data_IF_623828882924
#
_entry.id   IF_623828882924
#
_cell.length_a   1.000
_cell.length_b   1.000
_cell.length_c   1.000
_cell.angle_alpha   90.00
_cell.angle_beta   90.00
_cell.angle_gamma   90.00
#
_symmetry.space_group_name_H-M   'P 1'
#
loop_
_entity.id
_entity.type
_entity.pdbx_description
1 polymer ?
#
# COMPACT_ATOMS: atom_id res chain seq x y z
N UNK A 1 -29.03 -20.09 24.51
CA UNK A 1 -28.62 -20.00 23.04
C UNK A 1 -28.09 -21.30 22.71
N UNK A 2 -28.11 -21.38 21.78
CA UNK A 2 -28.02 -22.96 20.88
C UNK A 2 -26.49 -22.91 20.69
N UNK A 3 -25.86 -23.60 21.72
CA UNK A 3 -24.61 -23.78 21.64
C UNK A 3 -23.90 -25.47 21.52
N UNK A 4 -23.35 -25.59 20.47
CA UNK A 4 -23.09 -27.05 20.67
C UNK A 4 -21.66 -27.35 21.72
N UNK A 5 -20.86 -26.66 22.08
CA UNK A 5 -19.83 -26.66 23.08
C UNK A 5 -19.17 -25.40 23.76
N UNK A 6 -18.85 -25.04 24.39
CA UNK A 6 -18.19 -24.12 25.62
C UNK A 6 -17.34 -24.57 25.79
N UNK A 7 -16.13 -23.42 25.34
CA UNK A 7 -15.05 -23.26 26.05
C UNK A 7 -14.24 -21.97 26.44
N UNK A 8 -13.30 -21.59 27.03
CA UNK A 8 -12.86 -20.65 27.26
C UNK A 8 -12.12 -19.62 26.27
N UNK A 9 -12.38 -18.45 25.93
CA UNK A 9 -11.93 -17.57 25.15
C UNK A 9 -10.58 -17.72 24.74
N UNK A 10 -9.59 -17.82 26.41
CA UNK A 10 -8.24 -17.55 26.22
C UNK A 10 -7.76 -18.94 25.49
N UNK A 11 -8.29 -20.14 26.09
CA UNK A 11 -8.05 -21.59 25.25
C UNK A 11 -8.53 -21.55 24.15
N UNK A 12 -9.00 -20.85 23.28
CA UNK A 12 -9.61 -20.39 21.69
C UNK A 12 -8.00 -19.82 21.19
N UNK A 13 -7.83 -18.57 22.14
CA UNK A 13 -7.13 -17.90 21.55
C UNK A 13 -5.71 -18.08 22.04
N UNK A 14 -5.14 -19.08 22.57
CA UNK A 14 -3.78 -19.88 22.88
C UNK A 14 -3.32 -20.85 21.39
N UNK A 15 -4.41 -21.41 21.25
CA UNK A 15 -4.73 -22.52 20.13
C UNK A 15 -4.56 -21.37 18.84
N UNK A 16 -4.95 -20.34 19.12
CA UNK A 16 -4.70 -19.27 17.49
C UNK A 16 -3.35 -18.94 17.40
N UNK A 17 -2.79 -18.55 18.64
CA UNK A 17 -1.28 -18.18 18.54
C UNK A 17 -0.13 -19.27 17.98
N UNK A 18 -0.53 -20.49 18.91
CA UNK A 18 0.49 -21.34 18.71
C UNK A 18 0.68 -21.65 17.52
N UNK A 19 -0.65 -21.98 16.19
CA UNK A 19 -0.85 -22.09 14.82
C UNK A 19 -0.02 -20.97 14.78
N UNK A 20 -0.29 -19.74 14.77
CA UNK A 20 0.53 -18.91 13.96
C UNK A 20 1.60 -19.02 14.44
N UNK A 21 2.57 -19.39 15.83
CA UNK A 21 4.03 -19.69 15.95
C UNK A 21 4.88 -20.66 14.97
N UNK A 22 3.78 -21.76 15.03
CA UNK A 22 3.91 -22.99 13.88
C UNK A 22 4.32 -22.76 12.92
N UNK A 23 2.98 -21.98 11.96
CA UNK A 23 2.95 -22.07 10.07
C UNK A 23 2.39 -20.59 9.97
N UNK A 24 2.82 -19.22 10.49
CA UNK A 24 2.42 -18.15 10.43
C UNK A 24 1.23 -18.34 9.87
N UNK A 25 0.12 -19.45 9.99
CA UNK A 25 -1.43 -18.84 9.75
C UNK A 25 -2.33 -19.48 11.32
N UNK A 26 -3.35 -18.95 11.15
CA UNK A 26 -4.11 -18.42 10.20
C UNK A 26 -3.90 -16.94 10.46
N UNK A 27 -4.77 -16.63 9.62
CA UNK A 27 -4.43 -14.43 9.37
C UNK A 27 -5.25 -13.89 10.25
N UNK A 28 -4.98 -12.87 10.50
CA UNK A 28 -6.30 -12.43 11.88
C UNK A 28 -7.31 -11.42 10.41
N UNK A 29 -8.61 -10.95 10.76
CA UNK A 29 -9.17 -10.46 10.08
C UNK A 29 -10.30 -9.95 11.11
N UNK A 30 -10.39 -9.09 11.58
CA UNK A 30 -11.81 -8.55 12.17
C UNK A 30 -12.94 -8.11 11.41
N UNK A 31 -13.78 -8.69 11.75
CA UNK A 31 -14.98 -9.32 10.96
C UNK A 31 -16.22 -7.52 11.11
N UNK A 32 -16.22 -7.34 12.32
CA UNK A 32 -16.59 -5.66 12.46
C UNK A 32 -16.36 -4.38 11.73
N UNK A 33 -14.70 -4.70 11.88
CA UNK A 33 -14.11 -3.68 11.65
C UNK A 33 -14.07 -3.19 9.94
N UNK A 34 -14.40 -4.66 9.04
CA UNK A 34 -14.33 -5.08 8.11
C UNK A 34 -15.55 -4.03 7.57
N UNK A 35 -16.71 -4.74 8.26
CA UNK A 35 -18.22 -4.05 7.59
C UNK A 35 -18.75 -2.84 7.96
N UNK A 36 -17.93 -2.72 8.96
CA UNK A 36 -18.50 -1.25 9.32
C UNK A 36 -17.68 0.17 8.54
N UNK A 37 -16.68 -0.07 8.22
CA UNK A 37 -15.53 0.87 7.69
C UNK A 37 -15.60 0.26 5.89
N UNK A 38 -16.76 -0.19 5.62
CA UNK A 38 -16.64 -0.99 3.98
C UNK A 38 -17.66 0.43 3.25
N UNK A 39 -17.64 0.98 1.89
CA UNK A 39 -18.57 1.18 1.37
C UNK A 39 -19.38 0.25 0.57
N UNK A 40 -19.18 -0.81 0.54
CA UNK A 40 -19.78 -1.76 0.29
C UNK A 40 -21.05 -2.59 1.60
N UNK A 41 -21.07 -1.71 2.32
CA UNK A 41 -21.95 -2.44 3.60
C UNK A 41 -23.65 -2.25 3.44
N UNK A 42 -23.87 -1.32 2.01
CA UNK A 42 -25.36 -1.30 1.50
C UNK A 42 -25.44 -2.59 1.21
N UNK A 43 -24.80 -3.64 0.53
CA UNK A 43 -24.58 -4.96 -0.06
C UNK A 43 -25.45 -5.84 0.66
N UNK A 44 -24.80 -6.12 2.03
CA UNK A 44 -25.21 -6.90 3.46
C UNK A 44 -23.62 -7.30 4.20
N UNK A 45 -23.59 -8.25 4.48
CA UNK A 45 -22.58 -8.81 5.66
C UNK A 45 -21.33 -9.58 4.47
N UNK A 46 -20.42 -8.80 4.44
CA UNK A 46 -19.01 -9.05 4.04
C UNK A 46 -18.83 -10.25 5.11
N UNK A 47 -18.54 -11.34 4.58
CA UNK A 47 -18.22 -12.52 5.25
C UNK A 47 -16.84 -13.01 5.29
N UNK A 48 -16.00 -13.01 4.45
CA UNK A 48 -14.47 -13.34 4.20
C UNK A 48 -14.03 -11.89 4.05
N UNK A 49 -12.15 -12.07 4.13
CA UNK A 49 -11.28 -11.39 2.95
C UNK A 49 -11.90 -12.01 1.27
N UNK A 50 -11.84 -10.96 0.05
CA UNK A 50 -12.00 -11.71 -0.74
C UNK A 50 -10.77 -12.10 -1.87
N UNK A 51 -9.70 -11.93 -1.08
CA UNK A 51 -8.52 -11.64 -1.97
C UNK A 51 -7.50 -12.79 -0.70
N UNK A 52 -6.20 -13.54 -1.60
CA UNK A 52 -5.53 -14.78 -0.54
C UNK A 52 -4.41 -13.97 0.69
N UNK A 53 -4.58 -12.61 -0.02
CA UNK A 53 -3.32 -11.91 1.12
C UNK A 53 -4.02 -10.93 1.80
N UNK A 54 -5.68 -11.22 2.27
CA UNK A 54 -5.92 -10.38 3.32
C UNK A 54 -6.58 -8.68 2.89
N UNK A 55 -5.77 -8.35 2.31
CA UNK A 55 -6.02 -6.86 2.29
C UNK A 55 -7.25 -6.33 1.42
N UNK A 56 -7.73 -7.30 0.45
CA UNK A 56 -9.13 -6.82 0.13
C UNK A 56 -10.50 -7.30 0.34
N UNK A 57 -11.14 -6.40 1.18
CA UNK A 57 -12.41 -6.96 1.48
C UNK A 57 -13.71 -6.51 0.80
N UNK A 58 -14.38 -7.29 -0.03
CA UNK A 58 -15.59 -6.72 -1.09
C UNK A 58 -16.76 -7.98 -0.18
N UNK A 59 -17.92 -7.84 -0.81
CA UNK A 59 -19.04 -8.47 -0.67
C UNK A 59 -18.87 -9.78 -1.76
N UNK A 60 -19.63 -10.57 -1.12
CA UNK A 60 -19.57 -12.17 -2.05
C UNK A 60 -20.52 -12.36 -1.20
N UNK A 61 -21.48 -13.57 -2.09
CA UNK A 61 -22.91 -14.16 -2.18
C UNK A 61 -22.79 -15.30 -3.24
N UNK A 62 -23.46 -16.31 -2.97
CA UNK A 62 -24.09 -17.63 -3.81
C UNK A 62 -23.82 -17.02 -5.52
N UNK A 63 -24.44 -16.03 -6.01
CA UNK A 63 -24.46 -15.73 -7.25
C UNK A 63 -23.75 -14.54 -7.58
N UNK A 64 -22.79 -13.75 -6.30
CA UNK A 64 -21.43 -13.15 -6.80
C UNK A 64 -20.19 -13.56 -5.67
N UNK A 65 -19.17 -13.50 -6.97
CA UNK A 65 -17.81 -13.96 -6.67
C UNK A 65 -17.27 -12.74 -6.97
N UNK A 66 -16.65 -11.60 -5.83
CA UNK A 66 -15.83 -10.63 -5.48
C UNK A 66 -14.47 -10.76 -6.43
N UNK A 67 -14.15 -10.23 -7.46
CA UNK A 67 -12.75 -9.65 -8.19
C UNK A 67 -12.21 -8.93 -7.56
N UNK A 68 -10.72 -8.93 -7.64
CA UNK A 68 -9.26 -7.72 -7.27
C UNK A 68 -9.33 -7.63 -9.00
N UNK A 69 -9.31 -6.03 -9.14
CA UNK A 69 -8.38 -5.81 -10.04
C UNK A 69 -7.17 -4.86 -9.48
N UNK A 70 -6.39 -4.73 -9.66
CA UNK A 70 -5.22 -4.42 -8.92
C UNK A 70 -3.93 -4.21 -9.77
N UNK A 71 -3.58 -2.50 -9.37
CA UNK A 71 -2.13 -2.16 -9.68
C UNK A 71 -1.72 -1.64 -8.40
N UNK A 72 -0.17 -1.21 -8.87
CA UNK A 72 0.31 -0.77 -7.63
C UNK A 72 1.34 0.55 -8.13
N UNK A 73 1.26 1.91 -7.54
CA UNK A 73 2.20 2.38 -7.75
C UNK A 73 3.44 2.49 -6.96
N UNK A 74 4.40 3.06 -7.80
CA UNK A 74 6.02 3.09 -7.67
C UNK A 74 6.48 3.62 -7.16
N UNK A 75 6.31 4.19 -5.08
CA UNK A 75 6.23 5.23 -4.88
C UNK A 75 7.72 6.09 -5.07
N UNK A 76 9.43 5.61 -5.45
CA UNK A 76 10.30 5.95 -5.47
C UNK A 76 10.83 6.68 -7.08
N UNK A 77 9.89 6.66 -7.62
CA UNK A 77 9.40 7.12 -8.35
C UNK A 77 8.82 8.96 -8.53
N UNK A 78 8.40 9.02 -7.42
CA UNK A 78 8.09 10.37 -7.03
C UNK A 78 9.23 11.25 -6.01
N UNK A 79 10.07 10.93 -5.73
CA UNK A 79 11.38 11.45 -5.24
C UNK A 79 11.93 12.62 -6.04
N UNK A 80 12.20 13.87 -6.09
CA UNK A 80 12.76 14.48 -7.02
C UNK A 80 13.92 15.48 -6.19
N UNK A 81 14.81 15.60 -6.89
CA UNK A 81 15.51 16.58 -6.39
C UNK A 81 14.83 17.91 -7.05
N UNK A 82 15.51 19.30 -5.73
CA UNK A 82 14.96 20.56 -5.73
C UNK A 82 15.47 21.47 -6.86
N UNK A 83 16.51 20.98 -7.56
CA UNK A 83 17.42 21.84 -8.89
C UNK A 83 17.22 21.17 -9.95
N UNK A 84 16.88 19.80 -10.25
CA UNK A 84 16.46 19.71 -11.88
C UNK A 84 15.77 19.97 -12.45
N UNK A 85 15.59 20.41 -13.46
CA UNK A 85 14.16 19.84 -13.97
C UNK A 85 13.77 18.58 -14.63
N UNK A 86 12.30 19.20 -14.79
CA UNK A 86 11.23 18.36 -14.60
C UNK A 86 11.13 16.94 -15.40
N UNK A 87 12.07 17.64 -16.82
CA UNK A 87 12.66 16.39 -18.01
C UNK A 87 13.70 15.96 -17.98
N UNK A 88 14.75 15.92 -17.11
CA UNK A 88 16.15 15.96 -17.05
C UNK A 88 16.17 14.84 -15.83
N UNK A 89 15.19 14.49 -15.36
CA UNK A 89 15.83 13.74 -13.94
C UNK A 89 16.20 12.37 -14.28
N UNK A 90 17.46 11.99 -13.03
CA UNK A 90 18.29 10.70 -14.00
C UNK A 90 17.35 10.25 -13.58
N UNK A 91 17.70 8.81 -13.90
CA UNK A 91 16.34 7.81 -14.29
C UNK A 91 16.26 6.46 -12.62
N UNK A 92 17.59 6.88 -11.99
CA UNK A 92 17.37 6.56 -10.31
C UNK A 92 18.07 7.12 -9.52
N UNK A 93 17.48 7.79 -8.63
CA UNK A 93 17.81 8.00 -7.33
C UNK A 93 18.50 6.89 -6.36
N UNK A 94 19.39 7.09 -5.76
CA UNK A 94 20.41 6.10 -4.81
C UNK A 94 20.47 6.87 -3.51
N UNK A 95 20.75 6.05 -2.27
CA UNK A 95 21.13 6.72 -1.09
C UNK A 95 19.96 7.54 -0.48
N UNK A 96 20.79 7.61 0.79
CA UNK A 96 20.00 8.31 1.77
C UNK A 96 20.72 10.19 1.92
N UNK A 97 22.59 10.42 1.31
CA UNK A 97 23.11 11.37 1.40
C UNK A 97 22.99 12.49 0.81
N UNK A 98 21.97 12.55 -0.05
CA UNK A 98 21.43 13.55 -0.88
C UNK A 98 20.03 14.16 -0.29
N UNK A 99 19.87 13.51 0.40
CA UNK A 99 18.08 13.63 1.29
C UNK A 99 17.86 15.37 1.25
N UNK A 100 18.36 16.33 1.63
CA UNK A 100 18.27 17.37 2.09
C UNK A 100 17.94 18.60 0.69
N UNK A 101 18.58 17.76 -0.65
CA UNK A 101 18.49 18.22 -1.69
C UNK A 101 17.06 17.56 -2.11
N UNK A 102 16.18 16.77 -1.89
CA UNK A 102 15.03 15.71 -2.31
C UNK A 102 13.68 16.44 -1.86
N UNK A 103 12.73 15.81 -2.29
CA UNK A 103 11.25 16.20 -2.25
C UNK A 103 10.53 14.84 -2.70
N UNK A 104 9.18 15.18 -2.07
CA UNK A 104 8.32 13.93 -2.60
C UNK A 104 7.24 15.14 -3.54
N UNK A 105 7.06 14.41 -4.68
CA UNK A 105 6.29 15.07 -5.70
C UNK A 105 4.58 14.49 -5.84
N UNK A 106 3.78 15.27 -4.97
CA UNK A 106 2.41 14.91 -4.38
C UNK A 106 1.65 15.30 -5.81
N UNK A 107 1.93 16.24 -6.61
CA UNK A 107 1.18 16.39 -8.04
C UNK A 107 1.13 15.54 -9.26
N UNK A 108 2.80 15.03 -9.52
CA UNK A 108 2.93 13.76 -10.20
C UNK A 108 2.29 12.67 -9.16
N UNK A 109 2.58 12.33 -8.32
CA UNK A 109 1.64 11.28 -7.67
C UNK A 109 -0.25 10.82 -8.16
N UNK A 110 -0.65 12.45 -7.50
CA UNK A 110 -1.80 12.72 -7.77
C UNK A 110 -2.25 12.76 -9.11
N UNK A 111 -1.60 13.14 -10.05
CA UNK A 111 -1.37 12.37 -11.76
C UNK A 111 -1.35 11.17 -12.20
N UNK A 112 -0.72 10.39 -11.81
CA UNK A 112 -0.89 8.80 -11.74
C UNK A 112 -1.68 8.23 -11.34
N UNK A 113 -1.67 8.69 -10.18
CA UNK A 113 -3.10 7.85 -9.43
C UNK A 113 -4.92 8.03 -10.25
N UNK A 114 -4.76 9.28 -10.73
CA UNK A 114 -6.19 10.00 -11.60
C UNK A 114 -6.36 9.66 -12.66
N UNK A 115 -5.16 10.06 -13.51
CA UNK A 115 -5.27 10.07 -15.15
C UNK A 115 -4.97 8.71 -15.90
N UNK A 116 -3.95 7.76 -15.11
CA UNK A 116 -3.67 6.83 -15.35
C UNK A 116 -4.18 5.11 -14.89
N UNK A 117 -3.79 4.91 -13.30
CA UNK A 117 -3.91 3.79 -12.44
C UNK A 117 -5.22 3.55 -12.59
N UNK A 118 -6.10 4.40 -11.91
CA UNK A 118 -7.57 4.98 -11.47
C UNK A 118 -8.49 4.49 -12.68
N UNK A 119 -7.92 5.16 -14.14
CA UNK A 119 -9.03 4.94 -15.41
C UNK A 119 -8.40 3.57 -16.30
N UNK A 120 -7.16 3.20 -16.14
CA UNK A 120 -6.81 1.89 -16.49
C UNK A 120 -7.35 0.71 -15.88
N UNK A 121 -7.80 0.66 -14.65
CA UNK A 121 -8.29 -0.48 -13.62
C UNK A 121 -9.97 -0.45 -13.66
N UNK A 122 -10.50 0.97 -14.04
CA UNK A 122 -11.80 0.76 -14.92
C UNK A 122 -12.02 0.25 -15.88
N UNK A 123 -11.18 0.83 -16.82
CA UNK A 123 -11.35 0.03 -18.14
C UNK A 123 -11.13 -1.94 -18.14
N UNK A 124 -10.14 -2.29 -17.43
CA UNK A 124 -9.46 -3.47 -17.44
C UNK A 124 -11.37 -4.17 -16.64
N UNK A 125 -12.00 -3.45 -16.22
CA UNK A 125 -13.15 -4.39 -15.89
C UNK A 125 -14.01 -4.76 -16.92
N UNK A 126 -14.06 -3.47 -17.62
CA UNK A 126 -14.92 -4.21 -19.52
C UNK A 126 -13.95 -5.06 -20.00
N UNK A 127 -12.46 -4.94 -20.05
CA UNK A 127 -11.88 -5.45 -20.75
C UNK A 127 -11.35 -7.66 -20.66
N UNK A 128 -11.73 -7.67 -19.28
CA UNK A 128 -11.28 -8.61 -18.88
C UNK A 128 -12.37 -9.67 -19.27
N UNK A 129 -11.37 -10.92 -19.13
CA UNK A 129 -12.43 -11.98 -19.22
C UNK A 129 -12.59 -12.26 -17.82
N UNK A 130 -14.02 -12.77 -17.86
CA UNK A 130 -14.34 -13.67 -16.61
C UNK A 130 -14.43 -14.97 -17.01
N UNK A 131 -13.69 -16.23 -16.14
CA UNK A 131 -13.86 -17.55 -16.09
C UNK A 131 -15.19 -17.79 -15.57
N UNK A 132 -16.17 -17.12 -14.17
CA UNK A 132 -17.28 -17.24 -14.06
C UNK A 132 -18.10 -16.22 -13.89
N UNK A 133 -19.38 -16.38 -14.42
CA UNK A 133 -20.37 -15.38 -14.90
C UNK A 133 -20.67 -14.82 -13.26
N UNK A 134 -20.72 -15.67 -12.05
CA UNK A 134 -20.53 -15.16 -10.91
C UNK A 134 -19.69 -13.81 -10.56
N UNK A 135 -18.27 -13.77 -11.06
CA UNK A 135 -17.02 -13.50 -11.21
C UNK A 135 -17.81 -11.38 -12.09
N UNK A 136 -18.29 -12.14 -13.18
CA UNK A 136 -18.32 -10.85 -14.45
C UNK A 136 -19.89 -9.82 -13.74
N UNK A 137 -20.53 -10.64 -13.07
CA UNK A 137 -21.65 -10.27 -12.00
C UNK A 137 -21.19 -9.17 -11.14
N UNK A 138 -20.13 -9.69 -9.93
CA UNK A 138 -20.18 -9.22 -8.99
C UNK A 138 -19.23 -7.68 -9.69
N UNK A 139 -18.12 -7.68 -10.29
CA UNK A 139 -17.21 -6.72 -11.13
C UNK A 139 -17.92 -5.90 -12.02
N UNK A 140 -19.40 -6.23 -12.80
CA UNK A 140 -19.85 -5.09 -13.68
C UNK A 140 -21.07 -4.10 -12.29
N UNK A 141 -21.42 -5.08 -11.21
CA UNK A 141 -22.33 -4.30 -10.33
C UNK A 141 -21.54 -3.36 -9.68
N UNK A 142 -20.24 -3.52 -9.42
CA UNK A 142 -19.92 -2.94 -8.11
C UNK A 142 -18.64 -1.98 -8.62
N UNK A 143 -18.08 -3.05 -9.52
CA UNK A 143 -16.93 -2.37 -9.87
C UNK A 143 -15.37 -1.91 -9.30
N UNK A 144 -15.22 -2.70 -8.40
CA UNK A 144 -13.94 -2.36 -7.82
C UNK A 144 -13.15 -2.07 -7.70
N UNK A 145 -12.25 -1.76 -7.57
CA UNK A 145 -10.52 -1.51 -8.07
C UNK A 145 -9.70 -1.49 -6.49
N UNK A 146 -8.80 -1.75 -7.05
CA UNK A 146 -7.48 -1.53 -5.53
C UNK A 146 -5.92 -1.04 -6.34
N UNK A 147 -6.33 -0.07 -5.77
CA UNK A 147 -4.91 0.71 -5.66
C UNK A 147 -4.00 0.42 -4.63
N UNK A 148 -2.68 0.05 -5.11
CA UNK A 148 -1.91 -0.13 -3.88
C UNK A 148 -0.77 0.72 -4.11
N UNK A 149 0.71 0.00 -3.29
CA UNK A 149 2.04 0.74 -3.84
C UNK A 149 3.44 -0.09 -3.55
N UNK A 150 4.33 0.63 -3.94
CA UNK A 150 5.40 -0.42 -3.48
C UNK A 150 6.79 0.40 -3.56
N UNK A 151 7.44 0.17 -2.62
CA UNK A 151 8.82 1.13 -2.60
C UNK A 151 8.59 1.92 -0.74
N UNK A 152 7.79 1.83 -0.62
CA UNK A 152 7.90 2.81 0.61
C UNK A 152 9.39 2.98 1.80
N UNK A 153 9.54 2.00 1.53
CA UNK A 153 11.20 2.15 2.55
C UNK A 153 11.49 2.53 1.29
N UNK A 154 11.86 2.47 0.44
CA UNK A 154 12.86 3.23 -0.68
C UNK A 154 12.39 4.46 -0.37
N UNK A 155 11.47 5.29 -0.39
CA UNK A 155 11.21 6.59 -0.09
C UNK A 155 11.88 6.90 0.65
N UNK A 156 11.57 6.48 2.33
CA UNK A 156 12.05 6.92 3.54
C UNK A 156 13.78 6.98 3.28
N UNK A 157 14.47 6.03 2.74
CA UNK A 157 15.75 6.01 2.36
C UNK A 157 16.31 7.29 1.87
N UNK A 158 15.78 7.49 0.55
CA UNK A 158 15.67 8.25 -0.46
C UNK A 158 16.01 9.73 0.00
N UNK A 159 14.74 9.93 0.95
CA UNK A 159 14.64 11.24 1.55
C UNK A 159 14.81 11.29 3.06
N UNK A 160 16.27 10.37 3.87
CA UNK A 160 17.17 10.26 4.72
C UNK A 160 16.15 10.03 5.89
N UNK A 161 15.32 9.44 5.83
CA UNK A 161 13.62 9.62 7.22
C UNK A 161 14.23 8.13 7.71
N UNK A 162 14.20 7.67 8.83
CA UNK A 162 14.24 6.59 9.66
C UNK A 162 12.47 6.43 9.26
N UNK A 163 12.38 5.32 9.27
CA UNK A 163 11.21 3.88 8.84
C UNK A 163 10.07 4.76 9.66
N UNK A 164 10.46 4.97 11.16
CA UNK A 164 9.70 5.02 12.61
C UNK A 164 9.33 6.12 12.87
N UNK A 165 10.36 7.22 12.27
CA UNK A 165 10.41 8.79 12.31
C UNK A 165 9.08 9.18 12.23
N UNK A 166 8.82 10.47 13.55
CA UNK A 166 7.53 11.16 12.90
C UNK A 166 7.13 11.99 11.56
N UNK A 167 8.30 12.02 11.16
CA UNK A 167 8.17 12.55 9.79
C UNK A 167 8.21 11.72 8.64
N UNK A 168 8.29 10.81 8.92
CA UNK A 168 8.10 9.26 7.62
C UNK A 168 6.57 8.82 8.32
N UNK A 169 6.42 9.27 9.30
CA UNK A 169 4.80 8.60 9.65
C UNK A 169 3.76 9.80 8.70
N UNK A 170 4.14 11.41 8.88
CA UNK A 170 3.32 11.89 8.24
C UNK A 170 3.22 12.12 6.96
N UNK A 171 4.54 11.62 5.98
CA UNK A 171 5.17 11.31 4.51
C UNK A 171 4.16 10.15 4.50
N UNK A 172 3.72 9.26 4.55
CA UNK A 172 3.07 8.23 4.50
C UNK A 172 1.77 8.33 4.99
N UNK A 173 1.01 9.71 5.49
CA UNK A 173 -0.60 9.73 6.00
C UNK A 173 -0.74 10.73 4.29
N UNK A 174 0.18 11.53 4.00
CA UNK A 174 0.19 12.29 2.90
C UNK A 174 0.12 11.65 1.45
N UNK A 175 0.94 10.91 1.52
CA UNK A 175 0.69 9.92 0.32
C UNK A 175 -0.19 8.92 0.35
N UNK A 176 -1.16 8.44 1.10
CA UNK A 176 -2.18 7.65 1.27
C UNK A 176 -3.33 8.55 1.23
N UNK A 177 -3.15 10.10 1.65
CA UNK A 177 -4.00 11.13 1.48
C UNK A 177 -4.47 11.56 0.01
N UNK A 178 -3.12 11.47 -0.65
CA UNK A 178 -3.25 11.93 -2.39
C UNK A 178 -4.20 11.00 -2.88
N UNK A 179 -3.62 9.41 -2.55
CA UNK A 179 -3.75 8.75 -3.58
C UNK A 179 -5.57 8.11 -3.59
N UNK A 180 -5.54 8.77 -2.37
CA UNK A 180 -7.29 8.52 -1.96
C UNK A 180 -7.97 9.56 -2.66
N UNK A 181 -7.98 10.67 -2.47
CA UNK A 181 -8.57 11.79 -2.80
C UNK A 181 -8.55 11.69 -4.64
N UNK A 182 -6.91 11.84 -5.02
CA UNK A 182 -6.77 11.53 -6.77
C UNK A 182 -7.83 10.56 -7.38
N UNK A 183 -7.86 9.08 -6.73
CA UNK A 183 -8.44 8.11 -7.01
C UNK A 183 -10.07 8.01 -7.06
N UNK A 184 -10.60 8.68 -6.00
CA UNK A 184 -12.39 9.54 -5.84
C UNK A 184 -12.23 10.26 -7.05
N UNK A 185 -11.46 11.59 -6.98
CA UNK A 185 -11.85 12.65 -7.90
C UNK A 185 -12.04 12.08 -9.46
N UNK A 186 -11.20 11.06 -9.61
CA UNK A 186 -11.03 10.18 -11.15
C UNK A 186 -12.28 8.94 -11.47
N UNK A 187 -12.75 8.32 -10.74
CA UNK A 187 -13.98 8.11 -10.32
C UNK A 187 -14.89 8.71 -10.51
N UNK A 188 -14.79 10.01 -9.50
CA UNK A 188 -16.62 10.98 -10.30
C UNK A 188 -16.46 11.42 -11.16
N UNK A 189 -15.34 12.00 -12.16
CA UNK A 189 -15.15 12.54 -13.25
C UNK A 189 -15.60 11.14 -14.10
N UNK A 190 -15.40 9.85 -14.32
CA UNK A 190 -15.66 8.39 -15.19
C UNK A 190 -17.13 8.51 -14.77
N UNK A 191 -17.62 8.63 -13.12
CA UNK A 191 -19.31 9.12 -13.04
C UNK A 191 -19.73 9.71 -13.80
N UNK A 192 -19.00 10.63 -14.28
CA UNK A 192 -20.28 12.31 -14.80
C UNK A 192 -20.15 11.85 -16.48
N UNK A 193 -19.29 10.80 -16.60
CA UNK A 193 -19.55 10.75 -18.41
C UNK A 193 -19.99 9.47 -18.47
N UNK A 194 -20.27 8.11 -17.57
CA UNK A 194 -20.58 6.64 -18.01
C UNK A 194 -21.98 6.36 -16.85
N UNK A 195 -21.65 7.21 -15.86
CA UNK A 195 -22.58 6.87 -14.99
C UNK A 195 -22.43 6.26 -13.62
N UNK A 196 -22.41 6.21 -12.25
CA UNK A 196 -22.21 5.18 -11.45
C UNK A 196 -22.47 4.10 -11.36
N UNK A 197 -21.44 3.23 -10.80
CA UNK A 197 -22.23 2.06 -10.43
C UNK A 197 -23.21 1.66 -10.19
N UNK A 198 -23.32 0.19 -10.95
CA UNK A 198 -25.17 0.52 -10.48
C UNK A 198 -25.28 0.26 -8.78
N UNK A 199 -24.98 -0.34 -8.03
CA UNK A 199 -25.48 -0.32 -6.79
C UNK A 199 -24.37 0.73 -6.16
N UNK A 200 -24.85 2.24 -6.67
CA UNK A 200 -23.63 3.15 -5.98
C UNK A 200 -25.03 3.94 -4.95
N UNK A 201 -26.35 3.90 -5.04
CA UNK A 201 -27.22 4.53 -4.49
C UNK A 201 -27.52 3.27 -2.92
N UNK A 202 -27.71 4.21 -2.13
CA UNK A 202 -27.24 3.39 -0.33
C UNK A 202 -25.84 3.38 0.04
N UNK A 203 -25.02 3.63 -0.89
CA UNK A 203 -23.29 3.36 -0.09
C UNK A 203 -23.29 4.43 0.42
N UNK A 204 -22.45 4.80 1.59
CA UNK A 204 -21.86 5.67 2.25
C UNK A 204 -21.16 6.47 1.39
N UNK A 205 -20.53 6.59 0.39
CA UNK A 205 -19.94 7.51 -0.46
C UNK A 205 -21.26 8.00 -1.37
N UNK A 206 -22.86 7.84 -1.37
CA UNK A 206 -24.26 8.38 -2.05
C UNK A 206 -24.37 9.31 -0.46
N UNK A 207 -23.62 9.14 0.18
CA UNK A 207 -24.41 9.65 1.51
C UNK A 207 -23.09 11.02 1.76
N UNK A 208 -22.08 11.05 1.31
CA UNK A 208 -20.85 12.06 1.79
C UNK A 208 -19.98 11.46 2.74
N UNK A 209 -20.26 9.99 3.04
CA UNK A 209 -19.65 9.59 4.02
C UNK A 209 -18.12 8.78 3.15
N UNK A 210 -17.07 9.49 3.71
CA UNK A 210 -15.88 8.89 2.83
C UNK A 210 -15.01 7.39 3.58
N UNK A 211 -13.74 7.05 4.11
CA UNK A 211 -13.17 6.10 4.46
C UNK A 211 -12.63 7.21 5.66
N UNK A 212 -12.02 8.44 5.54
CA UNK A 212 -11.70 9.11 6.76
C UNK A 212 -12.89 9.38 7.72
N UNK A 213 -14.08 9.56 7.57
CA UNK A 213 -15.34 9.32 8.43
C UNK A 213 -15.30 8.22 9.10
N UNK A 214 -15.84 7.31 8.89
CA UNK A 214 -15.63 5.87 9.25
C UNK A 214 -14.11 5.42 10.19
N UNK A 215 -13.99 6.10 10.07
CA UNK A 215 -12.49 6.20 11.18
C UNK A 215 -12.66 7.17 12.38
N UNK A 216 -13.43 8.22 12.28
CA UNK A 216 -13.73 9.52 12.96
C UNK A 216 -12.11 10.36 12.76
N UNK A 217 -11.01 10.09 11.41
CA UNK A 217 -10.20 10.80 11.34
C UNK A 217 -10.53 12.07 9.98
N UNK A 218 -9.63 13.29 10.52
CA UNK A 218 -10.13 14.58 10.08
C UNK A 218 -8.73 14.24 9.38
N UNK A 219 -8.62 14.42 7.79
CA UNK A 219 -7.56 14.45 7.11
C UNK A 219 -6.99 15.86 7.52
N UNK A 220 -5.86 15.95 6.23
CA UNK A 220 -5.37 17.10 6.30
C UNK A 220 -5.78 18.60 4.96
N UNK A 221 -5.08 19.52 5.26
CA UNK A 221 -6.11 20.25 4.30
C UNK A 221 -5.50 20.61 2.87
N UNK A 222 -4.15 19.48 2.67
CA UNK A 222 -3.24 19.40 1.59
C UNK A 222 -4.18 19.18 0.45
N UNK A 223 -5.63 18.35 0.08
CA UNK A 223 -6.14 18.64 -0.43
C UNK A 223 -7.99 19.07 -0.58
N UNK A 224 -8.31 19.58 -1.15
CA UNK A 224 -10.11 20.15 -0.79
C UNK A 224 -11.05 19.17 -0.91
N UNK A 225 -11.16 18.80 0.39
CA UNK A 225 -11.81 17.39 0.54
C UNK A 225 -13.60 18.11 0.57
N UNK A 226 -13.83 18.69 0.71
CA UNK A 226 -15.19 19.82 0.28
C UNK A 226 -15.60 19.89 -1.14
N UNK A 227 -15.07 20.34 -2.02
CA UNK A 227 -14.91 20.59 -2.97
C UNK A 227 -15.36 18.74 -4.00
N UNK A 228 -14.50 17.94 -2.89
CA UNK A 228 -14.54 16.67 -3.56
C UNK A 228 -15.78 15.88 -3.27
N UNK A 229 -16.17 16.01 -1.93
CA UNK A 229 -17.35 15.82 -1.77
C UNK A 229 -18.46 16.29 -2.56
N UNK A 230 -18.52 17.50 -2.35
CA UNK A 230 -19.78 17.96 -3.92
C UNK A 230 -19.69 17.13 -4.99
N UNK A 231 -18.26 17.53 -5.50
CA UNK A 231 -18.44 16.62 -6.93
C UNK A 231 -18.80 15.08 -6.57
N UNK A 232 -18.95 14.38 -5.93
CA UNK A 232 -19.32 13.02 -5.61
C UNK A 232 -20.96 13.18 -5.39
N UNK A 233 -21.77 13.86 -4.48
CA UNK A 233 -22.55 14.19 -4.39
C UNK A 233 -23.39 14.47 -5.83
N UNK A 234 -22.72 15.56 -6.61
CA UNK A 234 -23.79 15.66 -7.89
C UNK A 234 -23.62 14.47 -8.80
N UNK A 235 -22.35 13.88 -8.94
CA UNK A 235 -21.94 12.98 -9.95
C UNK A 235 -21.84 11.29 -9.77
N UNK A 236 -21.64 10.95 -8.55
CA UNK A 236 -21.64 9.73 -7.91
C UNK A 236 -20.12 9.42 -8.09
N UNK A 237 -19.98 8.23 -8.02
CA UNK A 237 -18.15 7.81 -8.54
C UNK A 237 -18.77 6.37 -9.29
N UNK A 238 -17.75 5.82 -10.14
CA UNK A 238 -18.05 4.48 -11.32
C UNK A 238 -17.37 3.73 -10.18
N UNK A 239 -16.50 3.70 -9.13
CA UNK A 239 -15.66 2.33 -8.57
C UNK A 239 -16.35 2.59 -7.28
N UNK A 240 -17.01 1.16 -6.63
CA UNK A 240 -17.55 1.21 -5.04
C UNK A 240 -16.19 1.05 -4.06
N UNK A 241 -15.22 0.65 -4.29
CA UNK A 241 -13.57 0.59 -3.61
C UNK A 241 -12.60 0.95 -4.84
N UNK A 242 -11.48 1.60 -4.10
CA UNK A 242 -10.37 2.35 -5.03
C UNK A 242 -9.01 1.94 -4.36
N UNK A 243 -8.93 2.09 -2.88
CA UNK A 243 -7.24 1.92 -2.75
C UNK A 243 -7.53 0.65 -1.98
N UNK A 244 -6.51 -0.41 -2.20
CA UNK A 244 -5.96 -1.62 -1.58
C UNK A 244 -4.56 -2.23 -1.25
N UNK A 245 -4.40 -1.69 -0.23
CA UNK A 245 -3.17 -1.84 0.31
C UNK A 245 -2.31 -3.63 -0.23
N UNK A 246 -3.29 -4.08 -0.69
CA UNK A 246 -2.52 -5.46 -1.20
C UNK A 246 -2.16 -5.57 -2.54
N UNK A 247 -0.39 -5.83 -2.35
CA UNK A 247 -0.25 -6.14 -4.31
C UNK A 247 1.73 -6.42 -3.89
N UNK A 248 2.01 -7.55 -3.74
CA UNK A 248 3.44 -8.52 -3.81
C UNK A 248 4.36 -7.64 -3.19
N UNK A 249 5.12 -8.29 -3.00
CA UNK A 249 6.40 -8.26 -1.93
C UNK A 249 6.93 -7.13 -1.82
N UNK A 250 7.27 -6.58 -0.65
CA UNK A 250 7.61 -5.08 -0.49
C UNK A 250 7.10 -3.70 -0.50
N UNK A 251 5.30 -3.72 -0.16
CA UNK A 251 4.51 -2.78 -0.46
C UNK A 251 5.04 -1.34 0.11
N UNK A 252 4.45 -2.17 1.82
CA UNK A 252 4.58 -1.04 2.94
C UNK A 252 5.42 -1.37 4.12
N UNK A 253 6.30 -2.53 3.61
CA UNK A 253 7.03 -3.54 4.83
C UNK A 253 8.31 -2.21 4.44
N UNK A 254 9.09 -2.19 6.07
CA UNK A 254 10.47 -2.01 5.97
C UNK A 254 11.63 -2.59 5.13
N UNK A 255 12.76 -2.47 5.00
CA UNK A 255 13.65 -3.49 4.42
C UNK A 255 13.59 -4.43 5.55
N UNK A 256 13.77 -5.79 5.12
CA UNK A 256 13.48 -7.22 5.56
C UNK A 256 14.99 -7.13 5.73
N UNK A 257 16.07 -6.70 5.07
CA UNK A 257 17.21 -7.08 5.41
C UNK A 257 18.26 -6.21 4.66
N UNK A 258 19.01 -5.93 5.24
CA UNK A 258 20.18 -5.29 4.20
C UNK A 258 21.15 -5.76 3.02
N UNK A 259 21.15 -7.55 3.44
CA UNK A 259 21.81 -8.23 2.41
C UNK A 259 20.60 -9.60 1.96
N UNK A 260 20.57 -9.70 1.08
CA UNK A 260 19.98 -10.92 0.75
C UNK A 260 20.40 -11.72 -0.07
N UNK A 261 20.81 -13.09 0.18
CA UNK A 261 21.48 -13.85 -0.79
C UNK A 261 20.25 -14.99 -1.81
N UNK A 262 20.78 -14.78 -2.77
CA UNK A 262 20.22 -15.61 -4.09
C UNK A 262 21.11 -16.51 -4.41
N UNK A 263 20.33 -17.93 -4.13
CA UNK A 263 21.07 -18.60 -5.02
C UNK A 263 20.64 -19.13 -6.17
N UNK A 264 21.24 -19.06 -7.02
CA UNK A 264 21.52 -19.49 -8.51
C UNK A 264 22.26 -21.02 -9.49
N UNK A 265 21.73 -21.06 -10.59
CA UNK A 265 22.42 -22.24 -10.87
C UNK A 265 23.90 -22.02 -10.65
N UNK A 266 24.27 -21.16 -11.19
CA UNK A 266 25.81 -20.47 -10.92
C UNK A 266 26.22 -20.34 -9.87
N UNK A 267 25.31 -20.60 -8.98
CA UNK A 267 26.31 -20.14 -7.52
C UNK A 267 25.26 -19.26 -6.11
N UNK A 268 25.89 -18.75 -5.50
CA UNK A 268 25.16 -18.09 -4.42
C UNK A 268 26.06 -16.93 -4.61
N UNK A 269 24.85 -15.81 -4.68
CA UNK A 269 25.38 -14.58 -4.63
C UNK A 269 24.73 -13.55 -3.98
N UNK A 270 25.49 -13.31 -2.60
CA UNK A 270 25.13 -12.21 -1.74
C UNK A 270 24.99 -10.92 -2.77
N UNK A 271 23.62 -9.98 -2.47
CA UNK A 271 23.28 -8.85 -3.05
C UNK A 271 23.26 -8.34 -1.66
N UNK A 272 23.60 -6.90 -1.93
CA UNK A 272 23.66 -5.67 -0.89
C UNK A 272 22.31 -5.08 -1.03
N UNK A 273 21.81 -3.90 0.00
CA UNK A 273 20.39 -3.43 -0.49
C UNK A 273 21.72 -1.91 -0.82
N UNK A 274 20.87 -1.38 -2.51
CA UNK A 274 21.30 -0.75 -3.26
C UNK A 274 21.67 0.80 -2.71
N UNK A 275 20.84 1.08 -1.99
CA UNK A 275 20.91 2.70 -0.59
C UNK A 275 21.92 2.80 -0.08
N UNK A 276 22.17 1.54 0.91
CA UNK A 276 23.19 1.65 1.34
C UNK A 276 24.60 1.55 1.02
N UNK A 277 24.39 0.61 -0.27
CA UNK A 277 25.75 0.56 -0.85
C UNK A 277 26.24 1.30 -1.47
N UNK A 278 25.30 2.30 -2.17
CA UNK A 278 26.27 3.74 -2.25
C UNK A 278 26.33 4.60 -1.65
N UNK A 279 25.76 4.41 -0.30
CA UNK A 279 26.20 5.71 0.94
C UNK A 279 27.13 5.24 1.38
N UNK A 280 27.62 4.03 1.33
CA UNK A 280 28.84 3.95 1.89
C UNK A 280 30.13 3.65 1.16
N UNK A 281 29.89 3.44 -0.45
CA UNK A 281 30.82 3.97 -1.36
C UNK A 281 31.12 5.31 -1.50
N UNK A 282 29.95 6.14 -1.52
CA UNK A 282 30.08 7.69 -1.26
C UNK A 282 30.89 8.03 -0.13
N UNK A 283 31.12 7.43 1.12
CA UNK A 283 31.79 7.50 2.29
C UNK A 283 32.95 7.11 2.12
N UNK A 284 33.35 6.57 1.31
CA UNK A 284 34.64 5.27 1.23
C UNK A 284 34.67 4.07 2.42
N UNK A 285 33.81 4.04 2.84
CA UNK A 285 33.32 3.27 3.66
C UNK A 285 33.30 1.51 3.17
N UNK A 286 33.15 1.26 2.11
CA UNK A 286 32.65 -0.17 1.84
C UNK A 286 33.98 -0.49 1.00
N UNK A 287 34.20 -2.01 1.22
CA UNK A 287 35.25 -2.52 1.23
C UNK A 287 35.34 -4.23 1.35
N UNK A 288 35.94 -4.67 0.66
CA UNK A 288 35.43 -6.59 0.57
C UNK A 288 35.84 -6.94 1.93
N UNK A 289 36.65 -6.16 3.54
CA UNK A 289 36.42 -6.53 4.59
C UNK A 289 34.63 -6.00 4.86
N UNK A 290 34.58 -4.89 4.23
CA UNK A 290 32.88 -4.64 5.27
C UNK A 290 31.86 -5.51 4.31
N UNK A 291 32.56 -5.68 3.41
CA UNK A 291 30.79 -6.93 2.86
C UNK A 291 30.97 -8.11 3.91
N UNK A 292 32.29 -8.51 4.55
CA UNK A 292 32.46 -9.77 5.10
C UNK A 292 31.89 -9.62 6.57
N UNK A 293 32.22 -8.51 7.19
CA UNK A 293 30.93 -7.85 8.10
C UNK A 293 29.95 -7.82 8.20
N UNK A 294 29.40 -7.33 7.41
CA UNK A 294 27.79 -7.21 6.62
C UNK A 294 27.57 -8.55 6.75
N UNK A 295 28.36 -9.99 6.04
CA UNK A 295 27.85 -11.15 6.24
C UNK A 295 27.97 -11.69 7.60
N UNK A 296 28.17 -11.41 8.29
CA UNK A 296 28.44 -11.74 9.67
C UNK A 296 27.72 -11.70 10.28
N UNK A 297 26.99 -9.97 10.18
CA UNK A 297 25.83 -9.48 11.20
C UNK A 297 24.53 -9.86 10.63
N UNK A 298 24.57 -10.57 9.74
CA UNK A 298 23.89 -11.25 9.13
C UNK A 298 22.43 -10.05 8.51
N UNK A 299 23.65 -8.71 7.94
CA UNK A 299 22.86 -7.80 7.53
C UNK A 299 22.53 -6.65 7.94
N UNK A 300 22.89 -6.40 9.57
CA UNK A 300 22.68 -5.68 10.56
C UNK A 300 24.18 -4.70 10.09
N UNK A 301 23.86 -3.36 10.43
CA UNK A 301 24.75 -2.25 10.81
C UNK A 301 24.64 -1.33 11.58
N UNK A 302 23.77 -1.90 12.73
CA UNK A 302 23.67 -1.57 14.16
C UNK A 302 25.31 -1.58 14.75
N UNK A 303 25.87 -2.67 15.00
CA UNK A 303 27.21 -2.68 15.47
C UNK A 303 28.25 -2.00 14.45
N UNK A 304 28.25 -1.60 13.92
CA UNK A 304 29.39 -1.77 13.11
C UNK A 304 29.76 -0.20 13.33
N UNK A 305 31.49 -0.15 13.89
CA UNK A 305 31.38 1.08 14.45
C UNK A 305 31.56 2.47 13.42
N UNK A 306 32.57 1.89 12.22
CA UNK A 306 32.80 2.71 11.16
C UNK A 306 31.63 3.59 10.39
N UNK A 307 29.73 3.00 10.77
CA UNK A 307 28.66 4.03 10.20
C UNK A 307 28.88 4.46 11.60
N UNK A 308 28.06 6.08 10.39
CA UNK A 308 27.73 6.69 11.85
C UNK A 308 26.04 6.57 12.26
N UNK A 309 25.50 6.75 13.56
CA UNK A 309 24.10 6.93 14.09
C UNK A 309 23.16 7.29 13.15
N UNK A 310 23.12 8.13 12.36
CA UNK A 310 22.17 8.43 11.83
C UNK A 310 21.77 7.67 10.37
N UNK A 311 22.78 6.91 10.05
CA UNK A 311 23.08 6.30 8.29
C UNK A 311 22.17 4.79 9.44
N UNK A 312 22.50 4.36 10.53
CA UNK A 312 22.62 3.46 11.50
C UNK A 312 20.95 3.37 11.61
N UNK A 313 20.27 4.57 12.06
CA UNK A 313 19.05 5.02 12.16
C UNK A 313 17.76 4.56 10.59
N UNK A 314 18.20 5.13 9.33
CA UNK A 314 17.75 5.18 8.27
C UNK A 314 17.64 3.77 7.83
N UNK A 315 19.21 2.75 7.74
CA UNK A 315 18.95 1.28 7.76
C UNK A 315 18.60 0.30 8.07
N UNK A 316 17.82 0.55 9.44
CA UNK A 316 17.35 -0.07 10.77
C UNK A 316 16.41 -1.50 9.85
N UNK A 317 16.27 -2.38 10.15
CA UNK A 317 15.29 -3.01 9.82
C UNK A 317 14.72 -3.97 10.57
N UNK A 318 13.65 -4.73 10.31
CA UNK A 318 12.41 -5.58 11.48
C UNK A 318 13.03 -6.67 12.36
N UNK A 319 14.44 -6.97 12.17
CA UNK A 319 14.93 -8.26 12.85
C UNK A 319 15.86 -7.77 13.82
N UNK A 320 16.36 -6.32 13.87
CA UNK A 320 17.69 -5.88 14.50
C UNK A 320 16.59 -4.70 16.22
#
# INVERSE_FOLDING_TARGET
GKAKKVVKAQELWNEIVTCQLETGMPYMLFKDSCNRKSNQQNLGTINSSSGLCSGVIQYSSPTETAVCNLASIVLPRFVRDKDVPMDSHPSELAGSLGSKNRYFDFHSLAKVTASHVTNDLDRIIDANYYPLESAKTSNMRHRPIGIGVQGLADVFILLGMPFDSPEALQLNTDIFETIYYHALKASSELSARDGAYETYKGSPMSKGILQPDMWNVTPSDRWDWDFLRDMILKNGVRNSLLVSLTGNNKGLEPCASNIINHGGSSGEFTIVNRHLLHDLTNMGIWSQRMKKVFTSENGSIGNIPEIPDDLKAIYRYNNA
#
